data_IF_141669404797
#
_entry.id   IF_141669404797
#
_cell.length_a   1.000
_cell.length_b   1.000
_cell.length_c   1.000
_cell.angle_alpha   90.00
_cell.angle_beta   90.00
_cell.angle_gamma   90.00
#
_symmetry.space_group_name_H-M   'P 1'
#
loop_
_entity.id
_entity.type
_entity.pdbx_description
1 polymer ?
#
# COMPACT_ATOMS: atom_id res chain seq x y z
N UNK A 1 13.07 23.63 17.58
CA UNK A 1 13.77 22.51 17.15
C UNK A 1 13.43 20.93 16.76
N UNK A 2 12.14 20.81 15.91
CA UNK A 2 11.68 19.36 15.95
C UNK A 2 12.63 18.41 15.87
N UNK A 3 13.12 17.76 16.78
CA UNK A 3 13.83 16.63 17.20
C UNK A 3 13.25 15.54 16.67
N UNK A 4 12.84 14.85 15.88
CA UNK A 4 11.79 13.75 15.39
C UNK A 4 11.24 13.73 14.18
N UNK A 5 11.44 14.24 13.13
CA UNK A 5 11.22 13.46 11.73
C UNK A 5 12.17 13.74 11.02
N UNK A 6 13.14 12.18 11.21
CA UNK A 6 13.78 11.39 10.07
C UNK A 6 13.37 11.79 8.88
N UNK A 7 14.29 12.29 7.62
CA UNK A 7 13.74 12.62 6.59
C UNK A 7 13.24 11.35 5.40
N UNK A 8 13.20 10.29 6.15
CA UNK A 8 12.97 9.19 5.63
C UNK A 8 11.51 8.79 5.77
N UNK A 9 11.35 9.10 7.25
CA UNK A 9 9.41 9.00 7.54
C UNK A 9 8.74 10.36 6.67
N UNK A 10 9.69 11.52 6.46
CA UNK A 10 8.49 12.15 5.61
C UNK A 10 8.39 11.68 3.87
N UNK A 11 9.29 11.02 3.64
CA UNK A 11 9.91 10.45 2.04
C UNK A 11 8.36 8.73 1.99
N UNK A 12 8.51 8.74 2.78
CA UNK A 12 7.71 7.28 2.99
C UNK A 12 6.07 7.97 3.35
N UNK A 13 5.87 8.59 4.20
CA UNK A 13 4.36 9.25 3.75
C UNK A 13 3.74 9.95 2.69
N UNK A 14 4.97 9.88 2.08
CA UNK A 14 4.60 11.07 0.74
C UNK A 14 3.95 9.78 -0.82
N UNK A 15 4.86 9.00 -0.53
CA UNK A 15 5.04 7.65 -1.09
C UNK A 15 4.04 6.58 -0.97
N UNK A 16 3.52 6.83 0.85
CA UNK A 16 2.03 5.84 1.18
C UNK A 16 0.92 7.04 0.65
N UNK A 17 0.35 7.88 1.21
CA UNK A 17 -0.36 9.01 1.59
C UNK A 17 -0.47 9.87 0.73
N UNK A 18 0.43 10.84 0.43
CA UNK A 18 0.22 12.27 -0.09
C UNK A 18 0.49 12.13 -2.03
N UNK A 19 0.86 10.98 -2.13
CA UNK A 19 1.03 10.88 -3.73
C UNK A 19 0.00 10.63 -4.65
N UNK A 20 -0.64 11.86 -5.82
CA UNK A 20 -1.74 11.85 -6.10
C UNK A 20 -1.72 10.46 -7.20
N UNK A 21 -1.29 9.41 -6.87
CA UNK A 21 -1.14 8.36 -7.84
C UNK A 21 -1.86 7.45 -6.74
N UNK A 22 -1.80 7.79 -5.88
CA UNK A 22 -2.68 6.61 -4.78
C UNK A 22 -3.92 6.79 -4.79
N UNK A 23 -4.44 5.35 -4.97
CA UNK A 23 -5.84 5.42 -4.81
C UNK A 23 -6.01 5.50 -3.91
N UNK A 24 -6.87 6.25 -3.07
CA UNK A 24 -7.67 6.28 -1.65
C UNK A 24 -9.32 5.82 -1.92
N UNK A 25 -9.73 5.16 -2.66
CA UNK A 25 -10.80 4.42 -3.16
C UNK A 25 -10.87 3.62 -2.21
N UNK A 26 -12.34 3.00 -1.67
CA UNK A 26 -12.20 1.79 -0.74
C UNK A 26 -12.31 1.03 -1.73
N UNK A 27 -11.07 -0.40 -0.64
CA UNK A 27 -11.23 -1.70 -1.48
C UNK A 27 -12.43 -2.52 -1.55
N UNK A 28 -12.46 -2.86 -3.12
CA UNK A 28 -14.13 -3.86 -3.35
C UNK A 28 -13.89 -5.11 -3.33
N UNK A 29 -15.22 -5.42 -2.96
CA UNK A 29 -15.01 -6.96 -2.40
C UNK A 29 -14.19 -7.79 -3.51
N UNK A 30 -14.05 -7.84 -4.81
CA UNK A 30 -13.21 -8.31 -5.79
C UNK A 30 -11.39 -7.75 -5.85
N UNK A 31 -11.52 -6.61 -5.19
CA UNK A 31 -9.66 -6.04 -4.98
C UNK A 31 -9.66 -6.99 -3.82
N UNK A 32 -10.19 -7.37 -2.67
CA UNK A 32 -10.29 -8.45 -1.31
C UNK A 32 -9.93 -9.61 -1.73
N UNK A 33 -11.05 -10.60 -2.63
CA UNK A 33 -11.02 -11.52 -2.69
C UNK A 33 -9.33 -11.69 -3.69
N UNK A 34 -9.11 -11.21 -4.60
CA UNK A 34 -7.82 -11.18 -5.15
C UNK A 34 -6.82 -10.70 -4.46
N UNK A 35 -6.91 -9.73 -3.31
CA UNK A 35 -5.37 -9.74 -2.20
C UNK A 35 -5.30 -10.50 -1.45
N UNK A 36 -6.57 -11.20 -1.31
CA UNK A 36 -6.72 -13.20 -0.68
C UNK A 36 -6.02 -13.99 -0.87
N UNK A 37 -6.20 -13.82 -2.28
CA UNK A 37 -5.74 -15.17 -3.21
C UNK A 37 -3.65 -15.02 -2.98
N UNK A 38 -4.21 -14.09 -3.81
CA UNK A 38 -2.17 -13.58 -4.37
C UNK A 38 -1.47 -13.81 -2.65
N UNK A 39 -2.12 -13.01 -1.01
CA UNK A 39 -1.45 -13.08 -0.46
C UNK A 39 -1.37 -15.18 -0.25
N UNK A 40 -2.14 -15.37 -0.16
CA UNK A 40 -2.19 -16.94 -0.21
C UNK A 40 -1.12 -17.69 -0.98
N UNK A 41 -0.87 -17.26 -1.91
CA UNK A 41 -0.03 -17.79 -3.22
C UNK A 41 1.67 -17.20 -3.07
N UNK A 42 2.12 -15.70 -2.89
CA UNK A 42 3.03 -15.63 -2.54
C UNK A 42 3.25 -14.69 -1.38
N UNK A 43 2.13 -15.42 -0.38
CA UNK A 43 2.82 -14.94 0.90
C UNK A 43 2.45 -13.16 1.50
N UNK A 44 2.84 -12.73 2.37
CA UNK A 44 2.78 -11.56 3.19
C UNK A 44 3.68 -10.04 2.53
N UNK A 45 4.00 -10.64 1.09
CA UNK A 45 4.53 -9.68 0.50
C UNK A 45 4.21 -8.25 -0.24
N UNK A 46 3.55 -7.54 0.44
CA UNK A 46 2.25 -6.71 0.28
C UNK A 46 2.99 -5.60 -0.80
N UNK A 47 3.96 -5.02 -0.70
CA UNK A 47 4.74 -4.40 -1.20
C UNK A 47 4.92 -4.88 -3.30
N UNK A 48 5.36 -6.59 -3.59
CA UNK A 48 5.19 -6.72 -4.24
C UNK A 48 3.34 -6.70 -5.16
N UNK A 49 2.70 -7.71 -4.02
CA UNK A 49 1.24 -7.66 -4.38
C UNK A 49 0.72 -6.47 -5.17
N UNK A 50 1.01 -5.19 -4.38
CA UNK A 50 0.33 -3.85 -4.78
C UNK A 50 0.94 -3.84 -6.22
N UNK A 51 2.36 -3.66 -6.29
CA UNK A 51 3.08 -3.73 -7.33
C UNK A 51 2.55 -4.26 -8.75
N UNK A 52 2.75 -5.48 -8.56
CA UNK A 52 1.69 -6.36 -9.92
C UNK A 52 0.30 -6.48 -9.97
N UNK A 53 -0.92 -6.27 -8.79
CA UNK A 53 -2.24 -6.83 -9.03
C UNK A 53 -2.87 -5.14 -9.05
N UNK A 54 -2.16 -3.82 -8.04
CA UNK A 54 -3.19 -3.10 -7.88
C UNK A 54 -2.23 -1.95 -8.02
N UNK A 55 -1.93 -1.46 -9.79
CA UNK A 55 -1.38 -0.03 -10.00
C UNK A 55 -2.18 1.05 -9.18
N UNK A 56 -1.47 1.63 -8.41
CA UNK A 56 -1.86 2.78 -7.69
C UNK A 56 -2.43 2.25 -6.30
N UNK A 57 -2.43 1.70 -5.51
CA UNK A 57 -2.63 1.11 -4.07
C UNK A 57 -1.03 0.84 -3.63
N UNK A 58 -1.03 1.29 -1.37
CA UNK A 58 0.05 1.10 -1.59
C UNK A 58 0.55 0.10 -0.37
N UNK A 59 1.41 -0.57 -0.39
CA UNK A 59 1.32 -2.06 0.48
C UNK A 59 1.16 -1.67 2.04
N UNK A 60 0.89 -0.41 2.50
CA UNK A 60 0.38 -0.27 3.25
C UNK A 60 -0.82 -0.68 3.49
N UNK A 61 -1.41 0.15 2.06
CA UNK A 61 -3.05 0.22 2.30
C UNK A 61 -3.61 -1.07 1.95
N UNK A 62 -2.92 -2.16 1.50
CA UNK A 62 -2.90 -3.21 1.45
C UNK A 62 -2.82 -4.71 2.56
N UNK A 63 -2.09 -3.92 3.55
CA UNK A 63 -1.73 -4.40 4.55
C UNK A 63 -3.05 -4.23 5.78
N UNK A 64 -3.37 -2.89 5.84
CA UNK A 64 -4.57 -2.15 6.49
C UNK A 64 -6.06 -2.81 5.90
N UNK A 65 -6.41 -3.44 5.36
CA UNK A 65 -6.79 -3.84 4.72
C UNK A 65 -7.34 -5.55 5.28
#
# INVERSE_FOLDING_TARGET
MVHGRNSDQCAKRWKDTLDPAIDRSKWTSTEDELLLKVVGEMGRKWARVVKDYFPGRTGLAAKNR
#
